data_IF_539078245273
#
_entry.id   IF_539078245273
#
_cell.length_a   1.000
_cell.length_b   1.000
_cell.length_c   1.000
_cell.angle_alpha   90.00
_cell.angle_beta   90.00
_cell.angle_gamma   90.00
#
_symmetry.space_group_name_H-M   'P 1'
#
loop_
_entity.id
_entity.type
_entity.pdbx_description
1 polymer ?
#
# COMPACT_ATOMS: atom_id res chain seq x y z
N UNK A 1 -26.56 -29.66 3.51
CA UNK A 1 -25.32 -28.84 3.85
C UNK A 1 -25.85 -27.82 3.37
N UNK A 2 -26.38 -26.70 4.54
CA UNK A 2 -26.58 -25.18 4.71
C UNK A 2 -25.39 -24.44 4.98
N UNK A 3 -24.84 -23.57 4.13
CA UNK A 3 -23.97 -22.31 4.83
C UNK A 3 -24.98 -21.68 5.91
N UNK A 4 -24.61 -21.41 6.47
CA UNK A 4 -25.19 -20.20 7.88
C UNK A 4 -25.09 -19.11 7.53
N UNK A 5 -26.01 -18.21 7.43
CA UNK A 5 -26.03 -17.34 6.86
C UNK A 5 -24.97 -15.98 7.59
N UNK A 6 -24.24 -14.98 6.34
CA UNK A 6 -23.45 -14.15 7.18
C UNK A 6 -24.22 -12.96 7.94
N UNK A 7 -24.20 -13.41 9.05
CA UNK A 7 -24.76 -12.35 10.53
C UNK A 7 -24.58 -11.25 10.58
N UNK A 8 -24.55 -9.89 9.39
CA UNK A 8 -23.96 -8.43 9.72
C UNK A 8 -24.62 -8.31 10.55
N UNK A 9 -23.77 -8.47 11.68
CA UNK A 9 -24.21 -7.35 13.13
C UNK A 9 -23.73 -6.20 12.74
N UNK A 10 -24.88 -4.95 12.74
CA UNK A 10 -24.79 -3.90 13.07
C UNK A 10 -23.89 -3.67 14.59
N UNK A 11 -22.61 -3.33 14.05
CA UNK A 11 -22.04 -2.40 15.89
C UNK A 11 -22.33 -1.11 15.35
N UNK A 12 -22.11 -0.20 16.59
CA UNK A 12 -22.59 1.16 16.32
C UNK A 12 -21.90 1.89 16.03
N UNK A 13 -22.66 2.43 14.67
CA UNK A 13 -22.11 3.53 14.01
C UNK A 13 -21.83 5.41 14.35
N UNK A 14 -21.20 5.11 15.49
CA UNK A 14 -20.13 6.15 16.19
C UNK A 14 -18.79 6.10 15.39
N UNK A 15 -18.29 5.42 16.65
CA UNK A 15 -16.95 5.23 17.01
C UNK A 15 -15.93 4.87 16.11
N UNK A 16 -16.35 4.04 14.96
CA UNK A 16 -15.55 3.66 14.18
C UNK A 16 -15.66 4.58 12.43
N UNK A 17 -16.99 5.02 12.35
CA UNK A 17 -16.85 5.94 11.45
C UNK A 17 -15.84 7.03 11.32
N UNK A 18 -15.55 7.62 12.40
CA UNK A 18 -14.64 8.87 12.52
C UNK A 18 -13.60 8.65 11.94
N UNK A 19 -12.47 7.61 12.21
CA UNK A 19 -11.18 7.21 11.56
C UNK A 19 -11.56 6.89 10.26
N UNK A 20 -12.43 6.21 9.65
CA UNK A 20 -12.29 6.00 8.26
C UNK A 20 -12.90 7.73 7.65
N UNK A 21 -13.48 8.61 7.96
CA UNK A 21 -13.87 10.04 7.82
C UNK A 21 -12.23 10.86 8.04
N UNK A 22 -11.72 10.56 9.18
CA UNK A 22 -10.25 11.34 9.21
C UNK A 22 -9.10 11.07 8.18
N UNK A 23 -9.24 9.44 7.37
CA UNK A 23 -8.71 9.09 6.75
C UNK A 23 -8.87 9.88 5.10
N UNK A 24 -10.07 9.86 4.85
CA UNK A 24 -10.56 10.47 3.64
C UNK A 24 -10.03 12.03 3.43
N UNK A 25 -10.26 12.51 4.86
CA UNK A 25 -10.01 14.18 5.18
C UNK A 25 -8.53 14.22 4.98
N UNK A 26 -7.66 13.76 5.72
CA UNK A 26 -6.22 12.86 5.31
C UNK A 26 -5.52 13.60 3.72
N UNK A 27 -6.52 12.66 2.90
CA UNK A 27 -6.37 12.78 1.29
C UNK A 27 -7.02 13.79 0.65
N UNK A 28 -7.75 14.47 1.16
CA UNK A 28 -8.35 15.55 0.96
C UNK A 28 -7.81 16.94 1.37
N UNK A 29 -7.18 17.02 2.11
CA UNK A 29 -6.33 18.25 3.29
C UNK A 29 -5.16 18.25 2.38
N UNK A 30 -4.22 16.53 2.22
CA UNK A 30 -3.13 16.59 0.96
C UNK A 30 -3.13 16.89 0.13
N UNK A 31 -4.09 16.85 -1.30
CA UNK A 31 -4.83 17.63 -2.24
C UNK A 31 -5.11 18.64 -2.02
N UNK A 32 -5.35 19.52 -1.27
CA UNK A 32 -5.14 20.94 -1.11
C UNK A 32 -4.00 21.61 -1.35
N UNK A 33 -2.48 20.63 -1.02
CA UNK A 33 -1.31 21.50 -1.59
C UNK A 33 -1.02 21.75 -3.00
N UNK A 34 -2.14 20.98 -3.89
CA UNK A 34 -2.14 21.51 -5.72
C UNK A 34 -3.23 22.65 -5.64
N UNK A 35 -3.95 23.27 -4.73
CA UNK A 35 -5.33 23.52 -4.65
C UNK A 35 -5.21 25.15 -4.10
N UNK A 36 -4.91 25.05 -3.03
CA UNK A 36 -4.63 26.39 -2.28
C UNK A 36 -3.59 26.40 -1.44
N UNK A 37 -2.24 25.53 -1.67
CA UNK A 37 -1.35 25.97 -0.60
C UNK A 37 -1.62 26.22 0.68
N UNK A 38 -2.06 27.60 0.84
CA UNK A 38 -1.91 28.27 2.17
C UNK A 38 -3.50 27.58 3.05
N UNK A 39 -4.50 26.84 2.45
CA UNK A 39 -5.29 26.25 3.36
C UNK A 39 -4.31 24.65 3.80
N UNK A 40 -3.37 24.69 2.95
CA UNK A 40 -2.92 23.09 2.96
C UNK A 40 -2.00 23.30 4.72
N UNK A 41 -1.16 24.52 4.72
CA UNK A 41 0.19 25.05 5.29
C UNK A 41 -0.75 24.62 6.78
N UNK A 42 -2.43 25.34 6.55
CA UNK A 42 -2.72 25.70 8.14
C UNK A 42 -3.77 23.99 8.75
N UNK A 43 -4.08 23.50 7.68
CA UNK A 43 -5.15 22.19 7.97
C UNK A 43 -4.15 20.76 8.03
N UNK A 44 -2.88 21.15 7.43
CA UNK A 44 -2.22 19.83 7.95
C UNK A 44 -1.51 19.59 9.25
N UNK A 45 -0.93 20.75 9.51
CA UNK A 45 -0.68 20.38 11.02
C UNK A 45 -1.41 20.38 12.03
N UNK A 46 -2.43 20.54 12.07
CA UNK A 46 -4.24 20.71 12.50
C UNK A 46 -4.40 19.03 12.83
N UNK A 47 -5.03 18.38 11.68
CA UNK A 47 -4.75 17.31 11.46
C UNK A 47 -3.99 16.68 12.15
N UNK A 48 -2.77 16.63 11.86
CA UNK A 48 -1.58 15.39 12.50
C UNK A 48 -1.47 15.82 14.60
N UNK A 49 -1.35 17.30 14.76
CA UNK A 49 -1.68 17.59 16.32
C UNK A 49 -2.82 16.88 16.98
N UNK A 50 -3.89 17.20 15.73
CA UNK A 50 -4.90 16.24 16.83
C UNK A 50 -4.95 14.70 17.04
N UNK A 51 -4.39 14.13 15.63
CA UNK A 51 -4.76 13.05 15.63
C UNK A 51 -3.08 12.04 16.60
N UNK A 52 -2.29 13.25 17.07
CA UNK A 52 -0.89 12.73 17.77
C UNK A 52 -1.71 12.85 19.42
N UNK A 53 -2.29 13.84 19.41
CA UNK A 53 -3.06 14.35 20.96
C UNK A 53 -4.07 13.49 21.08
N UNK A 54 -4.83 12.99 20.26
CA UNK A 54 -5.81 11.57 20.61
C UNK A 54 -4.85 10.36 21.15
N UNK A 55 -3.82 10.20 19.81
CA UNK A 55 -2.91 8.98 20.36
C UNK A 55 -2.16 8.99 21.56
N UNK A 56 -1.47 9.97 22.05
CA UNK A 56 -0.95 10.09 23.23
C UNK A 56 -1.79 9.94 24.57
N UNK A 57 -3.44 9.92 24.29
CA UNK A 57 -4.13 10.25 25.32
C UNK A 57 -4.50 8.55 25.71
N UNK A 58 -4.64 8.17 24.73
CA UNK A 58 -5.26 6.70 24.56
C UNK A 58 -4.20 5.21 24.63
N UNK A 59 -3.00 5.64 24.36
CA UNK A 59 -1.81 4.88 24.36
C UNK A 59 -1.77 4.32 25.73
N UNK A 60 -1.77 5.17 27.01
CA UNK A 60 -2.05 4.68 28.41
C UNK A 60 -2.63 3.79 28.57
N UNK A 61 -3.91 3.74 28.27
CA UNK A 61 -4.76 2.76 28.37
C UNK A 61 -5.55 1.61 27.22
N UNK A 62 -4.94 1.66 26.56
CA UNK A 62 -4.74 0.44 25.73
C UNK A 62 -4.49 -0.79 26.37
N UNK A 63 -5.79 -1.59 25.60
CA UNK A 63 -6.44 -3.11 26.85
C UNK A 63 -5.15 -4.35 25.97
N UNK A 64 -4.58 -4.08 25.20
CA UNK A 64 -4.32 -5.34 24.15
C UNK A 64 -2.80 -5.51 23.96
N UNK A 65 -2.00 -4.63 24.40
CA UNK A 65 -0.90 -4.77 24.51
C UNK A 65 -0.14 -6.12 24.82
N UNK A 66 -0.70 -7.22 25.88
CA UNK A 66 -0.08 -8.42 25.15
C UNK A 66 -0.48 -9.33 24.46
N UNK A 67 -1.29 -9.23 23.08
CA UNK A 67 -1.20 -9.45 22.10
C UNK A 67 -0.15 -9.03 20.52
N UNK A 68 -0.27 -7.37 21.15
CA UNK A 68 0.86 -6.71 20.69
C UNK A 68 2.34 -7.17 20.53
N UNK A 69 2.76 -7.47 21.96
CA UNK A 69 4.42 -8.04 22.02
C UNK A 69 3.99 -9.61 21.54
N UNK A 70 3.07 -10.58 21.43
CA UNK A 70 3.35 -11.41 20.92
C UNK A 70 3.50 -11.24 19.21
N UNK A 71 2.98 -10.36 18.46
CA UNK A 71 2.88 -9.79 16.99
C UNK A 71 4.00 -9.39 17.22
N UNK A 72 4.94 -8.81 18.21
CA UNK A 72 6.27 -7.70 17.75
C UNK A 72 7.06 -8.54 16.78
N UNK A 73 7.03 -9.64 17.15
CA UNK A 73 7.91 -10.92 16.76
C UNK A 73 8.25 -11.02 15.17
N UNK A 74 6.79 -11.68 14.97
CA UNK A 74 6.37 -12.27 13.26
C UNK A 74 6.64 -10.60 12.69
N UNK A 75 5.92 -9.51 13.39
CA UNK A 75 6.69 -8.05 12.43
C UNK A 75 7.75 -7.95 12.14
N UNK A 76 8.92 -7.80 13.05
CA UNK A 76 10.13 -7.99 12.90
C UNK A 76 10.52 -9.07 11.81
N UNK A 77 10.53 -9.93 12.03
CA UNK A 77 10.55 -10.81 11.06
C UNK A 77 10.43 -11.16 9.50
N UNK A 78 8.84 -9.89 9.52
CA UNK A 78 7.97 -9.86 8.10
C UNK A 78 8.83 -8.63 7.69
N UNK A 79 9.44 -7.73 8.22
CA UNK A 79 9.95 -6.47 7.64
C UNK A 79 11.70 -6.94 7.25
N UNK A 80 12.33 -8.13 8.08
CA UNK A 80 13.53 -8.89 7.49
C UNK A 80 13.50 -9.13 6.21
N UNK A 81 12.66 -9.92 5.78
CA UNK A 81 12.26 -10.20 4.85
C UNK A 81 11.72 -9.85 3.90
N UNK A 82 11.03 -8.27 4.21
CA UNK A 82 10.74 -7.24 3.20
C UNK A 82 11.44 -6.50 2.88
N UNK A 83 12.65 -6.24 3.38
CA UNK A 83 14.03 -5.80 3.44
C UNK A 83 14.87 -6.72 2.37
N UNK A 84 14.92 -8.25 2.34
CA UNK A 84 15.26 -9.58 1.77
C UNK A 84 14.83 -8.81 0.47
N UNK A 85 13.65 -9.30 0.34
CA UNK A 85 12.95 -9.11 -0.98
C UNK A 85 13.20 -7.78 -1.92
N UNK A 86 13.19 -6.77 -1.33
CA UNK A 86 13.52 -5.22 -1.74
C UNK A 86 15.38 -5.48 -2.12
N UNK A 87 16.49 -6.14 -1.40
CA UNK A 87 17.49 -5.90 -2.02
C UNK A 87 17.80 -6.90 -3.39
N UNK A 88 16.79 -8.10 -3.22
CA UNK A 88 17.18 -9.33 -3.99
C UNK A 88 16.14 -8.63 -5.50
N UNK A 89 15.47 -7.74 -5.66
CA UNK A 89 14.54 -6.67 -6.55
C UNK A 89 15.63 -5.47 -6.85
N UNK A 90 16.30 -5.22 -5.89
CA UNK A 90 17.38 -4.34 -6.77
C UNK A 90 18.19 -5.07 -7.28
N UNK A 91 19.04 -6.17 -6.34
CA UNK A 91 19.93 -6.68 -7.45
C UNK A 91 19.76 -7.48 -8.48
N UNK A 92 18.15 -8.14 -9.07
CA UNK A 92 17.51 -8.61 -9.85
C UNK A 92 17.54 -7.66 -11.05
N UNK A 93 16.75 -6.79 -10.84
CA UNK A 93 17.06 -5.31 -11.46
C UNK A 93 18.30 -4.74 -12.12
N UNK A 94 18.95 -4.77 -11.32
CA UNK A 94 20.91 -4.21 -11.75
C UNK A 94 21.43 -5.38 -12.57
N UNK A 95 20.84 -6.28 -12.15
CA UNK A 95 21.29 -7.94 -13.30
C UNK A 95 21.00 -7.68 -14.54
N UNK A 96 19.73 -7.71 -14.57
CA UNK A 96 19.05 -7.46 -15.80
C UNK A 96 19.78 -6.57 -16.86
N UNK A 97 19.99 -5.26 -15.92
CA UNK A 97 20.31 -4.10 -16.75
C UNK A 97 21.51 -4.09 -16.97
N UNK A 98 22.28 -5.06 -16.79
CA UNK A 98 23.47 -5.33 -16.77
C UNK A 98 23.57 -6.20 -18.15
N UNK A 99 23.13 -7.43 -17.99
CA UNK A 99 23.09 -8.45 -18.99
C UNK A 99 22.80 -7.91 -20.42
N UNK A 100 21.42 -7.62 -20.23
CA UNK A 100 20.48 -6.99 -21.55
C UNK A 100 21.69 -5.94 -22.47
N UNK A 101 22.64 -5.24 -21.33
CA UNK A 101 23.08 -3.74 -21.90
C UNK A 101 22.29 -2.48 -22.08
N UNK A 102 22.61 -1.63 -22.91
CA UNK A 102 21.85 -0.59 -22.66
C UNK A 102 21.56 -0.45 -24.86
N UNK A 103 22.14 -1.57 -25.46
CA UNK A 103 21.80 -2.32 -27.10
C UNK A 103 20.53 -2.48 -27.04
N UNK A 104 19.97 -3.53 -26.22
CA UNK A 104 18.62 -3.70 -26.01
C UNK A 104 17.43 -2.89 -26.57
N UNK A 105 18.09 -1.69 -25.22
CA UNK A 105 16.85 -1.15 -25.63
C UNK A 105 17.00 0.21 -27.04
N UNK A 106 18.07 -0.30 -27.25
CA UNK A 106 18.02 0.42 -29.21
C UNK A 106 17.36 -0.50 -30.47
N UNK A 107 16.78 -1.61 -29.88
CA UNK A 107 16.28 -2.54 -30.94
C UNK A 107 15.08 -3.05 -30.60
N UNK A 108 14.76 -2.89 -29.47
CA UNK A 108 13.00 -3.62 -29.11
C UNK A 108 12.31 -2.32 -28.63
N UNK A 109 11.08 -2.25 -29.90
CA UNK A 109 10.29 -1.52 -29.78
C UNK A 109 9.10 -1.64 -28.54
N UNK A 110 8.72 -1.25 -27.67
CA UNK A 110 7.44 -1.29 -26.67
C UNK A 110 6.15 -2.07 -27.04
N UNK A 111 5.52 -2.46 -26.64
CA UNK A 111 4.15 -3.43 -26.68
C UNK A 111 3.44 -2.83 -26.95
N UNK A 112 2.41 -3.28 -27.95
CA UNK A 112 1.19 -2.43 -27.95
C UNK A 112 0.15 -2.59 -26.93
N UNK A 113 -0.27 -1.31 -26.68
CA UNK A 113 -1.11 -1.47 -24.96
C UNK A 113 -2.32 -1.00 -25.51
N UNK A 114 -3.19 -1.74 -25.84
CA UNK A 114 -4.96 -1.27 -26.13
C UNK A 114 -5.85 -0.56 -25.30
N UNK A 115 -5.38 -1.30 -23.44
CA UNK A 115 -6.44 -0.49 -22.95
C UNK A 115 -5.67 1.09 -22.61
N UNK A 116 -4.15 1.65 -22.86
CA UNK A 116 -3.84 2.70 -22.96
C UNK A 116 -4.33 3.35 -24.09
N UNK A 117 -5.01 3.32 -25.36
CA UNK A 117 -5.32 3.60 -26.31
C UNK A 117 -6.58 3.90 -25.82
N UNK A 118 -7.43 2.94 -25.34
CA UNK A 118 -8.90 3.06 -24.78
C UNK A 118 -9.07 4.54 -23.46
N UNK A 119 -7.98 4.42 -23.04
CA UNK A 119 -7.69 5.84 -21.73
C UNK A 119 -7.50 6.73 -22.62
N UNK A 120 -7.38 7.13 -23.65
CA UNK A 120 -6.33 8.27 -24.42
C UNK A 120 -7.62 8.35 -25.38
N UNK A 121 -8.72 7.66 -26.10
CA UNK A 121 -9.78 8.05 -26.76
C UNK A 121 -10.47 8.22 -25.58
N UNK A 122 -11.06 7.81 -24.43
CA UNK A 122 -11.99 8.58 -23.60
C UNK A 122 -11.71 9.87 -23.45
N UNK A 123 -10.60 10.02 -23.59
CA UNK A 123 -10.09 11.62 -23.26
C UNK A 123 -10.60 13.02 -23.95
N UNK A 124 -11.01 12.45 -25.43
CA UNK A 124 -11.61 12.94 -26.87
C UNK A 124 -12.91 12.66 -26.41
N UNK A 125 -13.62 11.88 -25.60
CA UNK A 125 -15.26 11.54 -25.58
C UNK A 125 -15.62 12.26 -24.09
N UNK A 126 -15.02 12.26 -23.31
CA UNK A 126 -15.31 12.65 -22.00
C UNK A 126 -15.25 14.26 -21.72
N UNK A 127 -16.51 14.99 -21.17
CA UNK A 127 -16.23 16.39 -20.66
C UNK A 127 -14.75 16.83 -20.22
N UNK A 128 -14.21 18.08 -20.51
CA UNK A 128 -12.54 18.23 -20.11
C UNK A 128 -12.94 17.75 -18.36
N UNK A 129 -14.17 18.69 -17.64
CA UNK A 129 -13.88 18.39 -15.74
C UNK A 129 -13.56 16.83 -15.70
N UNK A 130 -14.33 15.72 -16.51
CA UNK A 130 -13.99 14.28 -16.18
C UNK A 130 -12.42 14.32 -16.04
N UNK A 131 -11.93 14.43 -17.37
CA UNK A 131 -10.10 14.39 -17.93
C UNK A 131 -9.88 14.90 -17.28
N UNK A 132 -10.06 15.96 -16.36
CA UNK A 132 -9.26 16.72 -15.76
C UNK A 132 -8.92 16.09 -14.02
N UNK A 133 -10.27 15.17 -14.15
CA UNK A 133 -10.46 14.37 -12.71
C UNK A 133 -9.56 13.44 -12.67
N UNK A 134 -9.75 12.56 -13.90
CA UNK A 134 -9.16 11.33 -14.31
C UNK A 134 -7.23 11.58 -14.69
N UNK A 135 -7.27 12.92 -14.57
CA UNK A 135 -5.60 13.59 -14.80
C UNK A 135 -4.89 13.88 -13.45
N UNK A 136 -5.75 14.28 -12.50
CA UNK A 136 -5.71 14.68 -10.78
C UNK A 136 -4.75 14.21 -10.04
N UNK A 137 -3.74 14.58 -9.72
CA UNK A 137 -2.88 13.44 -8.62
C UNK A 137 -3.78 13.64 -7.47
N UNK A 138 -4.57 12.96 -6.91
CA UNK A 138 -5.62 13.31 -6.09
C UNK A 138 -4.93 12.05 -5.05
N UNK A 139 -4.36 10.94 -5.35
CA UNK A 139 -3.99 10.05 -4.77
C UNK A 139 -2.08 9.43 -5.25
N UNK A 140 -1.32 9.30 -4.47
CA UNK A 140 -0.23 8.30 -4.78
C UNK A 140 0.47 7.14 -3.93
N UNK A 141 1.22 6.52 -4.10
CA UNK A 141 2.04 5.74 -3.10
C UNK A 141 1.85 6.00 -2.10
N UNK A 142 2.52 7.61 -1.21
CA UNK A 142 2.35 7.76 -0.10
C UNK A 142 1.04 7.45 0.48
N UNK A 143 0.32 8.38 -0.17
CA UNK A 143 -0.86 8.55 0.54
C UNK A 143 -1.65 7.08 0.71
N UNK A 144 -1.59 6.02 0.15
CA UNK A 144 -1.69 4.61 0.14
C UNK A 144 -0.88 4.09 1.40
N UNK A 145 0.11 4.24 2.01
CA UNK A 145 1.28 3.95 2.72
C UNK A 145 0.65 4.86 4.31
N UNK A 146 0.35 5.98 4.41
CA UNK A 146 -0.22 6.82 5.03
C UNK A 146 -1.59 6.50 5.68
N UNK A 147 -2.40 6.04 4.91
CA UNK A 147 -3.86 5.21 5.02
C UNK A 147 -3.34 3.98 5.97
N UNK A 148 -2.45 3.39 5.44
CA UNK A 148 -2.39 2.16 5.93
C UNK A 148 -1.65 1.89 7.31
N UNK A 149 -1.22 3.13 7.89
CA UNK A 149 -0.21 3.71 8.92
C UNK A 149 -1.44 4.25 9.86
N UNK A 150 -2.31 5.16 9.55
CA UNK A 150 -3.60 5.37 9.95
C UNK A 150 -4.53 3.80 10.84
N UNK A 151 -4.26 2.78 9.72
CA UNK A 151 -5.62 1.89 9.74
C UNK A 151 -4.60 0.93 11.24
N UNK A 152 -3.00 1.24 11.53
CA UNK A 152 -2.54 0.84 12.68
C UNK A 152 -2.90 1.32 13.69
N UNK A 153 -2.98 2.57 13.70
CA UNK A 153 -3.60 4.23 14.59
C UNK A 153 -4.71 3.10 15.05
N UNK A 154 -5.63 3.11 14.65
CA UNK A 154 -7.20 2.84 14.53
C UNK A 154 -7.60 1.45 15.70
N UNK A 155 -6.43 0.89 16.11
CA UNK A 155 -6.29 0.02 17.01
C UNK A 155 -6.58 0.41 17.86
N UNK A 156 -6.01 1.70 18.69
CA UNK A 156 -5.79 2.54 19.67
C UNK A 156 -6.89 2.92 20.27
N UNK A 157 -8.00 2.80 18.98
CA UNK A 157 -9.56 3.63 18.78
C UNK A 157 -11.08 2.27 19.20
N UNK A 158 -10.54 1.11 18.93
CA UNK A 158 -11.01 -0.77 19.12
C UNK A 158 -11.66 -0.26 17.99
N UNK A 159 -11.62 0.62 16.98
CA UNK A 159 -12.34 0.11 15.84
C UNK A 159 -11.82 -0.89 14.39
N UNK A 160 -10.78 -1.75 14.95
CA UNK A 160 -10.19 -2.90 14.52
C UNK A 160 -10.14 -4.12 15.59
N UNK A 161 -10.55 -5.44 15.95
CA UNK A 161 -10.39 -5.95 16.08
C UNK A 161 -9.10 -6.46 16.36
N UNK A 162 -8.09 -6.77 15.68
CA UNK A 162 -6.72 -7.33 15.53
C UNK A 162 -5.95 -6.47 16.07
N UNK A 163 -4.47 -7.31 16.44
CA UNK A 163 -3.58 -6.18 16.63
C UNK A 163 -2.92 -5.88 15.69
N UNK A 164 -2.30 -4.71 16.00
CA UNK A 164 -1.95 -3.02 14.62
C UNK A 164 -0.46 -3.88 14.33
N UNK A 165 0.17 -4.54 15.03
CA UNK A 165 1.38 -5.35 14.87
C UNK A 165 1.34 -6.55 14.04
N UNK A 166 -0.20 -7.09 14.36
CA UNK A 166 -0.12 -8.49 13.90
C UNK A 166 -0.70 -8.33 12.29
N UNK A 167 -1.62 -7.26 12.20
CA UNK A 167 -2.03 -6.61 10.98
C UNK A 167 -1.02 -5.97 9.56
N UNK A 168 0.08 -5.01 10.35
CA UNK A 168 1.45 -4.99 9.80
C UNK A 168 2.29 -5.99 9.54
N UNK A 169 2.45 -6.95 10.40
CA UNK A 169 2.97 -8.37 9.87
C UNK A 169 2.55 -8.86 9.10
N UNK A 170 1.19 -8.82 8.55
CA UNK A 170 0.68 -9.46 7.76
C UNK A 170 0.66 -8.82 6.09
N UNK A 171 0.31 -7.21 6.48
CA UNK A 171 0.53 -6.30 5.30
C UNK A 171 2.13 -6.71 4.29
N UNK A 172 3.46 -6.13 5.79
CA UNK A 172 4.89 -6.67 5.63
C UNK A 172 5.20 -8.14 4.69
N UNK A 173 4.68 -8.98 5.22
CA UNK A 173 4.49 -10.14 4.86
C UNK A 173 4.51 -10.18 2.99
N UNK A 174 3.03 -9.95 3.18
CA UNK A 174 2.48 -9.88 1.99
C UNK A 174 2.97 -9.42 0.69
N UNK A 175 3.50 -8.23 1.06
CA UNK A 175 4.09 -7.21 0.00
C UNK A 175 5.70 -7.80 -0.03
N UNK A 176 6.13 -8.30 0.99
CA UNK A 176 7.51 -9.34 0.70
C UNK A 176 7.12 -10.11 -0.34
N UNK A 177 6.29 -11.02 -0.10
CA UNK A 177 6.21 -11.96 -1.26
C UNK A 177 5.78 -11.66 -2.58
N UNK A 178 4.99 -10.50 -2.55
CA UNK A 178 4.47 -9.71 -3.82
C UNK A 178 5.57 -9.25 -4.61
N UNK A 179 6.76 -8.65 -3.74
CA UNK A 179 7.99 -8.39 -4.68
C UNK A 179 8.81 -9.02 -4.80
N UNK A 180 8.88 -10.67 -4.32
CA UNK A 180 9.89 -11.54 -4.72
C UNK A 180 9.41 -11.97 -6.00
N UNK A 181 8.25 -12.42 -5.85
CA UNK A 181 7.17 -12.58 -7.07
C UNK A 181 7.03 -12.08 -8.51
N UNK A 182 7.53 -10.71 -7.84
CA UNK A 182 7.64 -9.45 -9.17
C UNK A 182 9.23 -9.91 -9.59
N UNK A 183 10.31 -9.64 -8.45
CA UNK A 183 11.70 -10.14 -9.16
C UNK A 183 11.69 -11.23 -9.78
N UNK A 184 11.22 -12.18 -9.36
CA UNK A 184 11.46 -13.85 -10.00
C UNK A 184 10.60 -13.44 -11.56
N UNK A 185 9.43 -12.92 -11.44
CA UNK A 185 8.79 -13.14 -13.12
C UNK A 185 9.84 -12.06 -13.64
N UNK A 186 10.24 -11.13 -13.36
CA UNK A 186 11.57 -10.23 -13.95
C UNK A 186 12.59 -10.61 -14.27
N UNK A 187 13.28 -11.31 -13.73
CA UNK A 187 14.69 -12.65 -14.23
C UNK A 187 14.05 -13.38 -15.06
N UNK A 188 12.50 -14.17 -15.23
CA UNK A 188 12.43 -14.76 -15.56
C UNK A 188 12.20 -14.52 -17.35
N UNK A 189 11.67 -13.65 -17.68
CA UNK A 189 10.63 -12.68 -18.81
C UNK A 189 10.92 -10.73 -18.09
N UNK A 190 12.04 -10.44 -19.34
CA UNK A 190 12.03 -8.91 -19.38
C UNK A 190 11.01 -8.04 -20.49
N UNK A 191 10.77 -7.60 -20.27
CA UNK A 191 9.73 -6.48 -21.13
C UNK A 191 10.41 -5.36 -21.53
N UNK A 192 10.53 -4.95 -22.74
CA UNK A 192 10.50 -3.39 -22.53
C UNK A 192 9.24 -2.75 -22.36
N UNK A 193 10.21 -1.31 -21.75
CA UNK A 193 9.24 -0.29 -20.98
C UNK A 193 8.42 0.83 -21.52
N UNK A 194 6.99 0.91 -21.66
CA UNK A 194 6.02 1.73 -22.01
C UNK A 194 6.56 3.31 -22.12
N UNK A 195 7.90 3.78 -21.37
CA UNK A 195 8.07 4.92 -20.79
C UNK A 195 8.67 5.65 -22.15
N UNK A 196 7.95 7.28 -22.38
CA UNK A 196 8.75 7.50 -23.66
C UNK A 196 9.83 7.81 -24.03
N UNK A 197 10.72 8.50 -22.85
CA UNK A 197 12.19 8.53 -22.91
C UNK A 197 13.10 7.40 -22.99
N UNK A 198 12.18 6.13 -23.12
CA UNK A 198 13.01 4.82 -23.17
C UNK A 198 13.26 4.74 -24.89
N UNK A 199 11.91 5.12 -25.63
CA UNK A 199 11.50 5.09 -26.92
C UNK A 199 12.41 6.48 -27.48
N UNK A 200 12.66 7.63 -26.95
CA UNK A 200 13.00 8.86 -28.19
C UNK A 200 14.05 8.95 -28.60
N UNK A 201 15.34 7.82 -27.80
CA UNK A 201 16.80 7.42 -28.33
C UNK A 201 16.69 6.45 -29.06
N UNK A 202 15.70 6.13 -30.17
CA UNK A 202 16.02 4.54 -29.95
C UNK A 202 15.51 3.59 -31.03
N UNK A 203 14.27 3.84 -31.80
CA UNK A 203 13.97 3.23 -33.19
C UNK A 203 13.50 3.41 -34.37
N UNK A 204 14.01 2.19 -35.24
CA UNK A 204 12.87 2.10 -36.58
C UNK A 204 11.87 0.94 -36.40
N UNK A 205 10.31 1.78 -37.09
CA UNK A 205 9.68 1.12 -37.20
C UNK A 205 8.72 0.48 -38.42
N UNK A 206 8.00 -0.60 -38.61
CA UNK A 206 7.43 -1.21 -39.86
C UNK A 206 6.19 -0.17 -40.20
N UNK A 207 5.79 -0.51 -41.40
CA UNK A 207 5.40 0.62 -41.70
C UNK A 207 3.92 1.33 -41.53
N UNK A 208 2.89 -0.54 -41.80
CA UNK A 208 1.39 0.28 -41.26
C UNK A 208 0.87 -0.87 -40.08
N UNK A 209 0.15 -0.08 -39.14
CA UNK A 209 -0.72 -0.49 -38.22
C UNK A 209 -2.33 -0.11 -38.76
N UNK A 210 -3.46 -1.09 -37.89
CA UNK A 210 -4.87 -1.07 -37.76
C UNK A 210 -4.88 0.22 -37.78
N UNK A 211 -6.22 0.62 -38.67
CA UNK A 211 -7.17 2.21 -39.26
C UNK A 211 -7.63 3.23 -37.87
N UNK A 212 -7.92 2.42 -36.68
CA UNK A 212 -8.52 3.13 -35.88
C UNK A 212 -7.18 3.00 -34.50
N UNK A 213 -6.29 2.30 -34.78
CA UNK A 213 -5.55 2.49 -33.68
C UNK A 213 -4.30 3.60 -34.34
N UNK A 214 -4.63 4.15 -35.60
CA UNK A 214 -3.13 4.56 -36.07
C UNK A 214 -3.77 6.20 -35.58
N UNK A 215 -4.72 6.49 -35.11
CA UNK A 215 -5.38 7.60 -34.68
C UNK A 215 -4.42 7.93 -33.13
N UNK A 216 -3.78 6.84 -32.74
CA UNK A 216 -3.15 6.83 -31.21
C UNK A 216 -2.29 6.73 -31.43
N UNK A 217 -1.69 5.52 -32.48
CA UNK A 217 -0.31 5.35 -32.97
C UNK A 217 0.76 6.34 -33.56
N UNK A 218 0.07 7.08 -33.87
CA UNK A 218 0.86 8.32 -34.78
C UNK A 218 0.62 9.42 -33.65
N UNK A 219 1.74 9.73 -34.02
CA UNK A 219 2.74 10.62 -34.86
C UNK A 219 4.23 10.66 -34.51
N UNK A 220 4.69 9.50 -34.88
CA UNK A 220 6.06 9.16 -34.75
C UNK A 220 7.18 8.77 -35.63
N UNK A 221 6.90 9.02 -36.52
CA UNK A 221 8.00 9.08 -37.66
C UNK A 221 8.70 9.82 -38.62
N UNK A 222 7.61 11.50 -38.91
CA UNK A 222 8.44 12.40 -39.34
C UNK A 222 7.78 13.66 -38.72
N UNK A 223 7.11 14.09 -38.14
CA UNK A 223 7.39 15.11 -37.15
C UNK A 223 7.51 15.53 -35.65
N UNK A 224 8.83 16.52 -35.64
CA UNK A 224 9.39 16.41 -34.62
C UNK A 224 8.91 17.47 -33.45
N UNK A 225 7.13 17.90 -34.32
CA UNK A 225 7.15 19.18 -33.17
C UNK A 225 5.81 18.81 -32.61
N UNK A 226 4.90 17.41 -33.02
CA UNK A 226 3.97 16.71 -32.91
C UNK A 226 4.07 15.92 -31.78
N UNK A 227 5.56 15.15 -31.75
CA UNK A 227 6.01 14.55 -30.84
C UNK A 227 6.47 15.88 -29.22
N UNK A 228 6.58 16.46 -29.84
CA UNK A 228 6.46 17.81 -28.41
C UNK A 228 5.56 18.20 -27.98
N UNK A 229 4.67 18.32 -28.56
CA UNK A 229 2.86 19.15 -27.97
C UNK A 229 2.55 17.85 -27.27
N UNK A 230 2.42 16.54 -28.19
CA UNK A 230 2.09 14.90 -27.27
C UNK A 230 2.67 15.04 -26.08
N UNK A 231 3.94 15.16 -26.03
CA UNK A 231 4.92 14.64 -24.49
C UNK A 231 4.15 16.15 -23.50
N UNK A 232 4.26 17.52 -24.22
CA UNK A 232 4.18 18.71 -23.36
C UNK A 232 2.67 18.47 -22.91
N UNK A 233 1.73 18.02 -23.19
CA UNK A 233 0.52 18.30 -23.26
C UNK A 233 -0.19 17.25 -22.47
N UNK A 234 -0.20 15.91 -23.08
CA UNK A 234 -0.71 14.82 -23.12
C UNK A 234 -2.34 14.40 -23.92
N UNK A 235 -2.39 15.64 -25.10
CA UNK A 235 -3.52 15.67 -25.78
C UNK A 235 -3.51 15.96 -27.02
N UNK A 236 -4.30 15.62 -28.01
CA UNK A 236 -4.32 15.46 -29.46
C UNK A 236 -4.35 17.18 -29.58
N UNK A 237 -3.62 18.11 -30.02
CA UNK A 237 -3.70 19.59 -30.73
C UNK A 237 -4.15 20.07 -29.08
N UNK A 238 -3.48 21.18 -28.37
CA UNK A 238 -3.01 22.26 -27.29
C UNK A 238 -1.93 22.62 -27.34
N UNK A 239 -2.05 24.31 -27.47
CA UNK A 239 -0.69 25.12 -27.36
C UNK A 239 -0.02 25.16 -25.99
N UNK A 240 1.43 24.75 -26.45
CA UNK A 240 2.05 24.69 -25.09
C UNK A 240 2.67 25.68 -24.07
N UNK A 241 2.38 24.61 -22.67
CA UNK A 241 3.20 25.21 -21.73
C UNK A 241 4.87 24.03 -21.51
N UNK A 242 5.97 25.03 -20.65
CA UNK A 242 6.71 23.82 -19.85
C UNK A 242 6.85 22.67 -19.39
N UNK A 243 8.01 21.80 -19.50
CA UNK A 243 7.43 20.46 -18.61
C UNK A 243 8.00 20.65 -17.14
N UNK A 244 7.99 20.70 -16.08
CA UNK A 244 7.99 20.00 -14.63
C UNK A 244 9.58 19.02 -14.77
N UNK A 245 10.59 19.24 -14.07
CA UNK A 245 11.70 18.49 -13.80
C UNK A 245 10.66 17.45 -13.07
N UNK A 246 11.51 15.85 -13.32
CA UNK A 246 10.72 14.50 -12.58
C UNK A 246 10.62 14.77 -10.92
N UNK A 247 9.44 14.62 -10.70
CA UNK A 247 9.56 15.47 -9.45
C UNK A 247 9.97 14.86 -8.40
N UNK A 248 10.66 15.93 -7.72
CA UNK A 248 11.58 15.88 -6.19
C UNK A 248 10.59 16.35 -5.23
N UNK A 249 10.49 15.24 -4.57
CA UNK A 249 9.75 15.51 -3.44
C UNK A 249 10.33 16.30 -2.33
N UNK A 250 9.83 17.03 -1.43
CA UNK A 250 10.74 18.38 -0.66
C UNK A 250 10.22 17.37 0.47
N UNK A 251 11.15 16.92 0.95
CA UNK A 251 11.33 16.21 2.06
C UNK A 251 12.32 16.96 3.31
N UNK A 252 12.04 18.35 3.12
CA UNK A 252 12.75 19.13 3.80
C UNK A 252 14.19 19.03 4.07
N UNK A 253 14.34 19.13 5.81
CA UNK A 253 16.02 18.58 5.60
C UNK A 253 16.64 17.09 5.46
N UNK A 254 15.57 16.48 5.41
CA UNK A 254 15.66 14.74 4.67
C UNK A 254 16.12 14.70 3.23
N UNK A 255 16.08 15.90 2.72
CA UNK A 255 16.53 15.97 1.03
C UNK A 255 17.45 15.38 0.76
N UNK A 256 18.84 14.89 1.58
CA UNK A 256 19.66 14.11 1.09
C UNK A 256 19.40 12.42 0.92
N UNK A 257 18.41 12.03 1.68
CA UNK A 257 18.01 11.05 1.28
C UNK A 257 17.81 10.63 0.35
N UNK A 258 17.19 11.85 -1.05
CA UNK A 258 17.11 11.83 -2.21
C UNK A 258 17.87 11.32 -3.32
N UNK A 259 18.67 12.22 -2.64
CA UNK A 259 20.47 11.79 -3.54
C UNK A 259 21.23 10.59 -3.26
N UNK A 260 20.85 10.32 -1.68
CA UNK A 260 21.15 8.80 -1.29
C UNK A 260 20.77 7.73 -2.39
N UNK A 261 19.22 8.16 -2.33
CA UNK A 261 18.22 6.24 -2.71
C UNK A 261 18.20 7.03 -4.45
N UNK A 262 18.49 8.32 -5.01
CA UNK A 262 18.74 8.26 -6.69
C UNK A 262 20.28 9.55 -7.20
N UNK A 263 21.35 8.98 -6.63
CA UNK A 263 22.56 9.42 -6.71
C UNK A 263 22.99 10.11 -8.13
N UNK A 264 23.10 11.36 -7.81
CA UNK A 264 23.53 12.56 -8.93
C UNK A 264 24.58 12.61 -8.92
N UNK A 265 25.52 11.70 -9.82
CA UNK A 265 26.79 12.23 -10.39
C UNK A 265 27.28 13.37 -10.72
N UNK A 266 27.96 14.17 -9.70
CA UNK A 266 28.95 15.12 -10.14
C UNK A 266 29.98 14.48 -11.59
N UNK A 267 30.33 15.75 -12.28
CA UNK A 267 31.60 15.55 -13.44
C UNK A 267 32.47 15.15 -12.81
N UNK A 268 33.21 13.87 -13.26
CA UNK A 268 34.10 13.50 -12.85
C UNK A 268 34.12 12.68 -11.89
N UNK A 269 32.76 11.99 -11.24
CA UNK A 269 32.82 11.06 -10.26
C UNK A 269 32.85 9.49 -10.49
N UNK A 270 33.52 8.56 -9.92
CA UNK A 270 33.87 7.46 -10.61
C UNK A 270 32.64 6.14 -11.82
N UNK A 271 33.84 5.92 -12.02
CA UNK A 271 32.93 4.68 -13.45
C UNK A 271 31.84 3.61 -12.65
N UNK A 272 31.89 3.37 -11.13
CA UNK A 272 31.03 2.60 -11.07
C UNK A 272 29.98 3.41 -10.58
N UNK A 273 29.83 4.76 -10.51
CA UNK A 273 29.06 5.73 -9.52
C UNK A 273 28.04 5.96 -11.02
N UNK A 274 28.92 6.08 -12.38
CA UNK A 274 28.11 6.18 -13.45
C UNK A 274 27.14 5.17 -14.02
N UNK A 275 27.98 3.98 -13.64
CA UNK A 275 27.33 2.80 -13.83
C UNK A 275 25.96 2.70 -12.76
N UNK A 276 25.95 2.95 -12.32
CA UNK A 276 24.93 2.97 -11.10
C UNK A 276 23.65 4.22 -11.16
N UNK A 277 24.28 5.33 -11.83
CA UNK A 277 23.08 6.57 -12.56
C UNK A 277 22.90 5.84 -14.21
N UNK A 278 23.40 5.24 -15.07
CA UNK A 278 22.78 4.67 -16.11
C UNK A 278 22.32 3.48 -15.88
N UNK A 279 22.27 2.58 -14.70
CA UNK A 279 21.62 1.40 -14.50
C UNK A 279 20.48 1.49 -13.21
N UNK A 280 19.83 2.58 -13.73
CA UNK A 280 18.60 2.71 -12.81
C UNK A 280 17.56 2.45 -13.90
N UNK A 281 16.92 1.22 -13.53
CA UNK A 281 16.31 0.16 -13.92
C UNK A 281 14.83 0.90 -14.52
N UNK A 282 14.92 1.41 -15.48
CA UNK A 282 13.90 2.50 -16.08
C UNK A 282 13.59 2.25 -16.93
N UNK A 283 13.70 1.42 -17.96
CA UNK A 283 13.90 1.37 -19.36
C UNK A 283 13.37 -0.51 -19.47
N UNK A 284 13.60 -1.33 -18.56
CA UNK A 284 13.00 -2.46 -18.31
C UNK A 284 11.53 -2.45 -18.14
N UNK A 285 10.46 -2.95 -18.03
CA UNK A 285 9.34 -2.60 -17.40
C UNK A 285 9.12 -4.70 -16.07
N UNK A 286 8.94 -3.96 -14.91
CA UNK A 286 8.47 -5.90 -14.40
C UNK A 286 7.33 -5.83 -14.39
N UNK A 287 6.69 -6.68 -14.68
CA UNK A 287 5.64 -7.35 -15.56
C UNK A 287 4.41 -7.45 -14.42
N UNK A 288 4.36 -6.84 -13.64
CA UNK A 288 3.34 -6.45 -12.43
C UNK A 288 3.57 -4.89 -12.25
N UNK A 289 2.50 -4.21 -12.01
CA UNK A 289 2.74 -2.39 -10.79
C UNK A 289 3.33 -2.85 -9.27
N UNK A 290 4.08 -2.54 -8.98
CA UNK A 290 4.22 -2.57 -7.44
C UNK A 290 3.81 -1.41 -7.26
N UNK A 291 3.24 -0.46 -7.51
CA UNK A 291 2.48 0.73 -6.77
C UNK A 291 0.81 0.22 -6.57
N UNK A 292 0.58 -0.67 -7.45
CA UNK A 292 -0.70 -1.11 -7.77
C UNK A 292 -0.61 -2.00 -6.39
N UNK A 293 -0.04 -3.25 -6.75
CA UNK A 293 0.40 -3.98 -5.35
C UNK A 293 0.00 -3.69 -3.79
N UNK A 294 0.56 -1.87 -3.70
CA UNK A 294 0.99 -1.48 -2.33
C UNK A 294 -0.63 -0.66 -2.09
N UNK A 295 -1.67 -0.02 -3.36
CA UNK A 295 -2.16 0.51 -3.29
C UNK A 295 -3.41 -0.11 -3.01
N UNK A 296 -3.59 -2.30 -3.37
CA UNK A 296 -4.47 -2.75 -3.86
C UNK A 296 -4.89 -3.90 -2.09
N UNK A 297 -3.19 -3.76 -1.67
CA UNK A 297 -2.94 -4.40 -0.21
C UNK A 297 -3.31 -3.45 0.99
N UNK A 298 -3.11 -2.24 0.66
CA UNK A 298 -3.97 -1.25 1.15
C UNK A 298 -5.64 -1.31 1.44
N UNK A 299 -6.01 -0.83 0.13
CA UNK A 299 -7.46 -1.16 -0.21
C UNK A 299 -8.17 -2.13 0.37
N UNK A 300 -7.14 -3.71 0.56
CA UNK A 300 -7.90 -5.38 1.24
C UNK A 300 -7.84 -4.99 2.56
N UNK A 301 -7.03 -4.45 3.24
CA UNK A 301 -6.56 -4.44 4.70
C UNK A 301 -7.92 -3.24 5.09
N UNK A 302 -7.82 -2.53 4.37
CA UNK A 302 -9.36 -1.37 4.70
C UNK A 302 -10.50 -1.86 4.73
N UNK A 303 -10.61 -2.96 3.82
CA UNK A 303 -11.90 -3.80 3.49
C UNK A 303 -12.47 -4.41 4.94
N UNK A 304 -11.32 -4.95 5.45
CA UNK A 304 -11.52 -5.71 6.11
C UNK A 304 -11.74 -5.20 7.65
N UNK A 305 -11.38 -3.71 7.73
CA UNK A 305 -11.23 -3.08 8.96
C UNK A 305 -12.83 -2.43 8.62
N UNK A 306 -12.99 -1.48 7.77
CA UNK A 306 -13.84 -0.73 7.75
C UNK A 306 -15.42 -0.66 7.27
N UNK A 307 -14.66 -1.68 6.02
CA UNK A 307 -16.27 -1.70 4.96
C UNK A 307 -16.78 -0.73 4.91
N UNK A 308 -18.06 -0.61 4.37
CA UNK A 308 -18.65 0.44 3.77
C UNK A 308 -18.79 1.58 2.73
N UNK A 309 -19.10 2.32 2.77
CA UNK A 309 -18.62 3.64 2.04
C UNK A 309 -17.17 4.26 1.78
N UNK A 310 -16.63 4.10 2.97
CA UNK A 310 -15.09 4.70 3.18
C UNK A 310 -14.32 3.47 2.48
N UNK A 311 -14.27 2.26 2.63
CA UNK A 311 -13.70 0.93 1.87
C UNK A 311 -14.31 0.98 -0.12
N UNK A 312 -15.55 1.13 -0.24
CA UNK A 312 -15.46 1.30 -1.62
C UNK A 312 -15.23 3.23 -2.01
N UNK A 313 -14.68 3.98 -1.42
CA UNK A 313 -14.05 4.81 -1.89
C UNK A 313 -12.78 5.13 -2.08
N UNK A 314 -11.74 3.88 -1.04
CA UNK A 314 -10.59 3.82 -1.40
C UNK A 314 -10.14 2.75 -2.51
N UNK A 315 -11.30 1.87 -2.78
CA UNK A 315 -11.30 0.82 -4.29
C UNK A 315 -11.52 1.38 -5.36
N UNK A 316 -12.37 2.82 -5.42
CA UNK A 316 -12.45 4.28 -6.30
C UNK A 316 -11.26 4.88 -6.55
N UNK A 317 -10.33 5.07 -5.41
CA UNK A 317 -8.79 5.55 -5.63
C UNK A 317 -7.54 4.49 -5.92
N UNK A 318 -8.26 3.18 -5.74
CA UNK A 318 -7.46 2.46 -6.58
C UNK A 318 -7.29 2.51 -8.14
N UNK A 319 -9.02 2.10 -8.75
CA UNK A 319 -8.76 2.64 -10.15
C UNK A 319 -8.42 3.95 -10.43
N UNK A 320 -8.73 4.93 -10.05
CA UNK A 320 -8.09 6.03 -10.49
C UNK A 320 -6.70 6.02 -10.43
N UNK A 321 -6.03 5.37 -9.26
CA UNK A 321 -4.30 4.98 -10.06
C UNK A 321 -3.99 4.44 -10.60
N UNK A 322 -5.00 3.48 -10.99
CA UNK A 322 -4.47 2.23 -11.86
C UNK A 322 -5.17 2.80 -13.15
N UNK A 323 -6.03 3.72 -13.77
CA UNK A 323 -6.05 4.37 -14.92
C UNK A 323 -4.58 5.36 -14.86
N UNK A 324 -4.33 5.91 -13.89
CA UNK A 324 -3.22 7.15 -14.14
C UNK A 324 -2.17 6.35 -14.11
N UNK A 325 -1.65 5.15 -13.88
CA UNK A 325 -0.44 4.46 -14.08
C UNK A 325 0.11 4.31 -15.51
N UNK A 326 -1.26 3.67 -16.52
CA UNK A 326 -1.71 3.30 -17.54
C UNK A 326 -1.33 4.26 -18.46
N UNK A 327 -2.16 5.62 -17.97
CA UNK A 327 -2.72 6.67 -19.19
C UNK A 327 -0.92 7.48 -18.75
N UNK A 328 0.00 7.87 -17.96
CA UNK A 328 1.12 8.23 -17.75
C UNK A 328 2.50 7.31 -18.20
N UNK A 329 1.87 6.38 -18.84
CA UNK A 329 2.86 5.51 -19.03
C UNK A 329 3.89 4.55 -18.56
N UNK A 330 4.10 4.53 -17.33
CA UNK A 330 3.87 4.46 -16.19
C UNK A 330 4.64 2.86 -16.34
N UNK A 331 3.57 1.84 -16.34
CA UNK A 331 3.34 0.60 -16.62
C UNK A 331 2.09 0.42 -17.44
N UNK A 332 2.09 -1.03 -18.16
CA UNK A 332 1.12 -1.58 -19.56
C UNK A 332 -0.22 -1.97 -18.18
N UNK A 333 -1.22 -1.47 -19.47
CA UNK A 333 -2.76 -2.29 -18.47
C UNK A 333 -2.67 -3.31 -18.01
N UNK A 334 -1.93 -4.68 -18.95
CA UNK A 334 -1.57 -5.95 -17.80
C UNK A 334 -1.18 -6.04 -16.55
N UNK A 335 0.32 -5.02 -16.61
CA UNK A 335 0.87 -5.45 -15.27
C UNK A 335 -0.37 -4.11 -14.19
N UNK A 336 -0.96 -3.48 -14.57
CA UNK A 336 -2.19 -3.31 -13.13
C UNK A 336 -3.12 -3.94 -13.00
N UNK A 337 -3.32 -4.62 -13.63
CA UNK A 337 -4.58 -5.43 -14.07
C UNK A 337 -3.69 -6.93 -13.22
N UNK A 338 -2.88 -7.02 -13.46
CA UNK A 338 -2.51 -8.39 -12.79
C UNK A 338 -1.73 -7.79 -11.16
N UNK A 339 -1.54 -6.68 -11.04
CA UNK A 339 -1.38 -6.27 -10.08
C UNK A 339 -2.60 -6.48 -8.85
N UNK A 340 -3.57 -5.95 -9.29
CA UNK A 340 -4.82 -6.16 -8.59
C UNK A 340 -5.13 -7.39 -8.32
N UNK A 341 -5.35 -7.91 -9.16
CA UNK A 341 -5.65 -9.52 -9.21
C UNK A 341 -4.56 -10.85 -8.00
N UNK A 342 -3.10 -10.53 -8.13
CA UNK A 342 -1.94 -10.70 -7.14
C UNK A 342 -2.44 -10.09 -5.88
N UNK A 343 -2.42 -8.65 -6.11
CA UNK A 343 -2.58 -8.25 -4.52
C UNK A 343 -3.65 -8.53 -4.19
N UNK A 344 -5.18 -8.96 -4.58
CA UNK A 344 -6.56 -9.39 -4.00
C UNK A 344 -6.06 -11.16 -3.30
N UNK A 345 -5.52 -11.78 -4.44
CA UNK A 345 -4.91 -13.65 -4.08
C UNK A 345 -3.89 -13.59 -3.31
N UNK A 346 -2.60 -12.80 -3.29
CA UNK A 346 -1.61 -12.88 -1.64
C UNK A 346 -2.58 -12.66 -0.69
N UNK A 347 -3.24 -11.68 -0.52
CA UNK A 347 -3.70 -11.09 0.59
C UNK A 347 -5.37 -12.00 1.52
N UNK A 348 -5.37 -12.74 0.12
CA UNK A 348 -6.86 -13.64 0.42
C UNK A 348 -5.66 -15.04 0.90
N UNK A 349 -4.78 -15.32 0.55
CA UNK A 349 -3.66 -16.16 0.71
C UNK A 349 -3.50 -16.74 2.04
N UNK A 350 -2.39 -15.44 1.86
CA UNK A 350 -1.57 -14.71 3.79
C UNK A 350 -2.69 -14.53 4.74
N UNK A 351 -3.94 -14.55 4.41
CA UNK A 351 -5.11 -14.09 5.42
C UNK A 351 -5.22 -15.95 6.17
N UNK A 352 -5.32 -16.71 5.28
CA UNK A 352 -4.92 -18.27 5.69
C UNK A 352 -4.23 -18.83 7.19
N UNK A 353 -3.11 -17.85 6.85
CA UNK A 353 -1.76 -18.28 7.86
C UNK A 353 -2.11 -17.08 8.92
N UNK A 354 -2.77 -16.22 8.48
CA UNK A 354 -2.71 -14.81 9.63
C UNK A 354 -4.15 -14.27 10.07
N UNK A 355 -4.94 -15.24 10.65
CA UNK A 355 -6.13 -14.97 11.43
C UNK A 355 -6.66 -13.67 12.02
N UNK A 356 -7.36 -12.61 11.33
CA UNK A 356 -7.35 -11.79 12.29
C UNK A 356 -8.44 -11.80 13.36
N UNK A 357 -9.27 -12.91 13.10
CA UNK A 357 -9.97 -13.53 14.28
C UNK A 357 -9.03 -14.21 15.27
N UNK A 358 -9.20 -14.04 16.83
CA UNK A 358 -8.65 -15.11 18.07
C UNK A 358 -9.65 -15.85 17.65
N UNK A 359 -9.65 -17.29 16.80
CA UNK A 359 -10.42 -18.57 16.89
C UNK A 359 -9.83 -19.16 18.04
N UNK A 360 -9.25 -19.15 19.25
CA UNK A 360 -8.85 -19.50 20.40
C UNK A 360 -9.83 -18.60 21.10
N UNK A 361 -10.63 -17.64 21.07
CA UNK A 361 -11.46 -16.97 21.86
C UNK A 361 -12.75 -17.62 21.17
N UNK A 362 -13.06 -17.85 20.07
CA UNK A 362 -14.41 -18.98 19.85
C UNK A 362 -14.53 -19.64 19.83
N UNK A 363 -13.46 -20.72 19.85
CA UNK A 363 -13.18 -22.12 20.40
C UNK A 363 -13.45 -21.92 22.07
N UNK A 364 -13.07 -21.01 22.77
CA UNK A 364 -13.31 -20.95 24.33
C UNK A 364 -14.67 -20.56 24.44
N UNK A 365 -15.39 -19.55 24.00
CA UNK A 365 -16.85 -19.45 24.03
C UNK A 365 -17.63 -20.55 23.56
N UNK A 366 -17.67 -21.30 22.84
CA UNK A 366 -18.50 -22.85 22.08
C UNK A 366 -17.91 -23.92 23.91
N UNK A 367 -16.30 -24.03 23.50
CA UNK A 367 -16.26 -24.60 25.09
C UNK A 367 -16.75 -24.50 26.32
N UNK A 368 -16.93 -23.24 27.02
CA UNK A 368 -17.67 -22.55 27.61
C UNK A 368 -19.24 -22.73 27.77
N UNK A 369 -19.68 -22.64 26.40
CA UNK A 369 -21.19 -22.89 26.41
C UNK A 369 -21.49 -23.95 26.47
N UNK A 370 -20.90 -25.32 26.31
CA UNK A 370 -20.49 -26.29 26.21
C UNK A 370 -20.78 -27.24 27.69
N UNK A 371 -19.29 -26.52 28.21
CA UNK A 371 -18.98 -26.82 29.82
C UNK A 371 -20.91 -25.73 30.58
N UNK A 372 -21.21 -25.08 30.34
CA UNK A 372 -22.37 -24.51 30.85
C UNK A 372 -23.95 -25.32 30.75
N UNK A 373 -23.89 -25.68 29.28
CA UNK A 373 -24.77 -26.74 29.30
C UNK A 373 -24.64 -27.76 30.18
N UNK A 374 -23.27 -28.79 29.96
CA UNK A 374 -23.52 -29.73 30.90
C UNK A 374 -23.67 -29.27 32.07
N UNK A 375 -23.38 -28.30 33.22
CA UNK A 375 -23.42 -27.92 34.37
C UNK A 375 -24.63 -27.71 34.42
N UNK A 376 -25.89 -27.40 33.58
CA UNK A 376 -27.58 -27.41 33.80
C UNK A 376 -27.57 -28.41 33.60
N UNK A 377 -27.55 -29.50 32.80
CA UNK A 377 -27.78 -30.50 33.20
C UNK A 377 -27.54 -31.30 34.31
N UNK A 378 -26.55 -31.26 34.95
CA UNK A 378 -25.53 -32.30 36.01
C UNK A 378 -26.68 -31.44 37.22
N UNK A 379 -26.53 -30.37 36.96
CA UNK A 379 -27.52 -29.52 38.77
C UNK A 379 -29.06 -30.03 38.26
N UNK A 380 -29.54 -30.26 36.87
CA UNK A 380 -31.01 -30.60 36.61
C UNK A 380 -30.98 -32.41 37.22
N UNK A 381 -30.38 -32.97 37.09
CA UNK A 381 -29.83 -34.16 37.35
C UNK A 381 -29.43 -34.83 38.69
N UNK A 382 -29.34 -33.48 39.79
CA UNK A 382 -28.90 -33.83 41.13
C UNK A 382 -27.02 -34.41 41.21
N UNK A 383 -26.30 -34.61 40.01
CA UNK A 383 -24.94 -35.31 40.09
C UNK A 383 -24.29 -33.90 40.68
N UNK A 384 -24.33 -33.66 41.47
CA UNK A 384 -23.02 -33.03 42.63
C UNK A 384 -21.64 -33.08 42.18
N UNK A 385 -21.34 -34.31 41.79
CA UNK A 385 -19.73 -34.60 41.40
C UNK A 385 -19.35 -34.29 40.01
N UNK A 386 -20.24 -33.92 39.42
CA UNK A 386 -20.40 -33.68 37.62
C UNK A 386 -20.05 -31.95 37.85
N UNK A 387 -21.13 -31.66 38.32
CA UNK A 387 -20.90 -30.06 38.82
C UNK A 387 -19.80 -29.66 39.59
N UNK A 388 -19.26 -30.56 40.44
CA UNK A 388 -18.02 -30.02 41.18
C UNK A 388 -16.56 -30.45 40.11
N UNK A 389 -16.85 -30.94 39.21
CA UNK A 389 -15.60 -32.19 38.38
C UNK A 389 -15.63 -30.69 36.99
N UNK A 390 -16.87 -29.71 37.01
CA UNK A 390 -16.72 -28.70 35.39
C UNK A 390 -16.68 -27.56 36.15
N UNK A 391 -16.89 -27.03 37.83
CA UNK A 391 -16.41 -25.68 38.09
C UNK A 391 -14.71 -26.11 38.30
N UNK A 392 -14.02 -27.22 38.80
CA UNK A 392 -13.00 -27.34 38.59
C UNK A 392 -12.47 -27.30 37.36
N UNK A 393 -12.72 -27.72 36.07
CA UNK A 393 -11.84 -27.26 35.10
C UNK A 393 -12.53 -25.89 34.29
N UNK A 394 -13.31 -24.91 34.65
CA UNK A 394 -13.48 -23.85 34.73
C UNK A 394 -11.88 -23.21 35.19
N UNK A 395 -11.87 -23.35 36.44
CA UNK A 395 -11.08 -22.73 37.86
C UNK A 395 -9.61 -23.43 37.26
N UNK A 396 -9.43 -24.37 36.46
CA UNK A 396 -8.06 -24.64 36.18
C UNK A 396 -7.81 -24.21 34.49
N UNK A 397 -8.53 -23.45 34.01
CA UNK A 397 -8.37 -22.89 32.54
C UNK A 397 -8.14 -21.26 32.85
N UNK A 398 -8.83 -21.02 34.03
CA UNK A 398 -8.89 -19.95 34.28
C UNK A 398 -7.86 -19.45 34.67
N UNK A 399 -6.99 -20.43 35.64
CA UNK A 399 -5.81 -20.31 36.01
C UNK A 399 -4.73 -20.72 35.10
N UNK A 400 -4.66 -21.47 34.20
CA UNK A 400 -3.81 -21.80 33.22
C UNK A 400 -3.58 -20.49 32.06
N UNK A 401 -4.36 -19.74 32.04
CA UNK A 401 -4.74 -18.01 31.59
C UNK A 401 -4.11 -16.99 32.24
N UNK A 402 -3.87 -17.23 33.99
CA UNK A 402 -3.80 -16.21 34.45
C UNK A 402 -1.82 -16.10 34.88
N UNK A 403 -1.52 -16.75 33.81
CA UNK A 403 0.45 -16.60 33.94
C UNK A 403 0.44 -15.23 33.09
N UNK A 404 0.50 -13.79 33.80
CA UNK A 404 0.77 -13.08 33.80
C UNK A 404 2.39 -12.95 32.84
N UNK A 405 2.12 -12.27 31.77
CA UNK A 405 3.63 -12.06 31.08
C UNK A 405 4.50 -10.90 31.99
N UNK A 406 5.35 -11.60 32.77
CA UNK A 406 6.15 -10.65 33.60
C UNK A 406 6.35 -9.28 33.13
N UNK A 407 5.25 -8.45 34.41
CA UNK A 407 4.73 -7.42 34.30
C UNK A 407 5.54 -5.91 33.61
N UNK A 408 6.89 -6.04 34.35
CA UNK A 408 8.57 -5.33 33.82
C UNK A 408 8.65 -4.97 32.37
N UNK A 409 8.55 -6.35 31.50
CA UNK A 409 8.75 -6.82 30.40
C UNK A 409 7.90 -6.17 29.22
N UNK A 410 6.17 -6.25 29.85
CA UNK A 410 5.31 -5.68 29.16
C UNK A 410 5.53 -4.36 29.39
N UNK A 411 5.48 -3.36 30.66
CA UNK A 411 5.54 -2.07 30.76
C UNK A 411 6.66 -1.48 30.37
N UNK A 412 7.76 -1.93 30.17
CA UNK A 412 9.20 -1.85 29.28
C UNK A 412 8.95 -1.84 28.23
N UNK A 413 8.09 -2.75 27.12
CA UNK A 413 7.64 -2.64 25.75
C UNK A 413 7.00 -1.40 25.59
N UNK A 414 5.56 -1.38 26.38
CA UNK A 414 4.52 -0.27 26.12
C UNK A 414 5.68 0.69 26.27
N UNK A 415 6.42 1.12 27.00
CA UNK A 415 7.06 2.20 27.38
C UNK A 415 7.97 2.89 26.51
N UNK A 416 8.53 1.58 25.47
CA UNK A 416 9.59 1.85 24.96
C UNK A 416 8.88 2.02 23.58
N UNK A 417 7.79 1.20 23.19
CA UNK A 417 6.81 1.63 21.95
C UNK A 417 6.34 3.26 22.28
N UNK A 418 6.19 3.94 23.05
CA UNK A 418 5.13 4.97 23.11
C UNK A 418 6.50 6.09 23.14
N UNK A 419 7.76 5.87 23.69
CA UNK A 419 8.92 6.81 23.77
C UNK A 419 9.44 6.93 22.06
N UNK A 420 9.37 5.52 21.22
CA UNK A 420 9.97 5.38 20.00
C UNK A 420 8.85 5.83 19.31
N UNK A 421 7.76 5.86 19.55
CA UNK A 421 6.27 6.06 18.79
C UNK A 421 6.77 8.35 18.55
N UNK A 422 6.96 8.75 19.48
CA UNK A 422 6.57 10.10 20.41
C UNK A 422 7.92 10.90 19.34
N UNK A 423 9.07 9.62 19.74
CA UNK A 423 10.28 10.50 18.97
C UNK A 423 10.32 10.52 17.25
N UNK A 424 9.85 9.54 16.57
CA UNK A 424 9.42 9.35 15.45
C UNK A 424 8.66 10.16 14.65
N UNK A 425 7.91 10.65 15.77
CA UNK A 425 6.42 12.07 15.52
C UNK A 425 7.16 13.10 15.25
N UNK A 426 8.03 13.19 16.42
CA UNK A 426 9.14 14.63 16.41
C UNK A 426 9.95 14.49 15.48
N UNK A 427 10.81 13.35 15.24
CA UNK A 427 11.36 13.78 13.94
C UNK A 427 10.90 13.66 12.60
N UNK A 428 9.44 13.27 12.59
CA UNK A 428 9.23 13.44 11.07
C UNK A 428 8.71 15.25 11.10
N UNK A 429 7.99 16.00 12.09
CA UNK A 429 7.63 17.04 12.25
C UNK A 429 8.98 18.19 12.14
N UNK A 430 10.06 17.87 12.35
CA UNK A 430 11.21 18.60 12.50
C UNK A 430 12.28 18.65 11.01
N UNK A 431 12.27 17.59 10.90
CA UNK A 431 13.07 16.63 9.52
C UNK A 431 12.13 16.64 7.93
N UNK A 432 10.89 16.46 8.09
CA UNK A 432 10.22 16.66 6.42
C UNK A 432 9.74 18.61 6.36
N UNK A 433 8.89 18.41 5.30
CA UNK A 433 8.43 20.26 4.96
C UNK A 433 7.09 20.02 5.86
N UNK A 434 6.47 18.80 6.09
CA UNK A 434 5.25 19.03 5.91
C UNK A 434 4.21 18.28 7.33
N UNK A 435 5.31 17.49 8.07
CA UNK A 435 5.20 17.26 9.02
C UNK A 435 5.39 15.58 8.95
#
# INVERSE_FOLDING_TARGET
MRSPSISRRRHGGGDSAGLGISAIAYVGIDYLRHISPAWHERLQPVLWAALAIAAVIRVPFYKHWSTEFRAAVPFILSILFMLSALLFEMISVRSVTAVLGLDWHNGTPPLPDVGQWLLLALNEKLPQIVVDILRARIIGLHHFLMLFIMLGFSVLFNSVEAPGLGLAARYMFTMGIGRLLRAIAFVSTILPSPRPWCASARFQVPAHPHYWAQKYYIPYSEDSNAIRHIIQHDVAYAVTADYPVDFRPNWGAMNFLSDFLRPTAAEGSSPWYHLLKKAGGGCNDLLYSGHMLVAVLTAMAWTEAYGGYTSALIWILVAHSAQREIRERHHYTVDCIVAIYMGIFLWKMTGLFWPVKDNSRYSRLDKLEKIQSRLVQAAKDSDMDEVRELLKEVEFSSQATGQKPKSRAMWLFSGATIFFAIVIVLLAFTLTSDG
#
